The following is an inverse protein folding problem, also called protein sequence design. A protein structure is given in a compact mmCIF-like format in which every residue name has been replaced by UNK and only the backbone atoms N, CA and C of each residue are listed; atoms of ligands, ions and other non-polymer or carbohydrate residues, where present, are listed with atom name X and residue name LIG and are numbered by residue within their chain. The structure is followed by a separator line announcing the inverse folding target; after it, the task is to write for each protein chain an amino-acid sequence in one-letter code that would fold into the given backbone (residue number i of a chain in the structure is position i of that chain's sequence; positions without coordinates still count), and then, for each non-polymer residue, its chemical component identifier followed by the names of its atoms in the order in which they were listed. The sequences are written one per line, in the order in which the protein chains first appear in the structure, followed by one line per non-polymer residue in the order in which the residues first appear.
data_IF_012994407215
#
_entry.id   IF_012994407215
#
_cell.length_a   1.000
_cell.length_b   1.000
_cell.length_c   1.000
_cell.angle_alpha   90.00
_cell.angle_beta   90.00
_cell.angle_gamma   90.00
#
_symmetry.space_group_name_H-M   'P 1'
#
loop_
_entity.id
_entity.type
_entity.pdbx_description
1 polymer ?
#
# COMPACT_ATOMS: atom_id res chain seq x y z
N UNK A 1 16.81 -17.30 -3.00
CA UNK A 1 17.04 -16.13 -2.69
C UNK A 1 16.91 -15.43 -4.28
N UNK A 2 17.36 -16.07 -5.24
CA UNK A 2 17.37 -15.90 -6.62
C UNK A 2 16.17 -15.61 -7.73
N UNK A 3 15.28 -16.30 -7.27
CA UNK A 3 13.86 -16.64 -7.64
C UNK A 3 13.29 -15.49 -7.42
N UNK A 4 13.43 -15.15 -6.08
CA UNK A 4 12.96 -13.69 -5.83
C UNK A 4 13.35 -12.66 -6.26
N UNK A 5 14.61 -12.27 -6.54
CA UNK A 5 14.72 -11.14 -7.63
C UNK A 5 13.95 -11.31 -8.88
N UNK A 6 14.66 -12.61 -9.49
CA UNK A 6 13.75 -12.40 -11.09
C UNK A 6 12.20 -12.03 -10.89
N UNK A 7 11.54 -12.71 -9.78
CA UNK A 7 10.26 -11.99 -9.37
C UNK A 7 9.89 -10.62 -9.02
N UNK A 8 11.17 -10.11 -8.92
CA UNK A 8 10.96 -8.54 -8.38
C UNK A 8 11.06 -7.96 -9.73
N UNK A 9 11.62 -8.09 -10.58
CA UNK A 9 12.57 -7.82 -12.16
C UNK A 9 10.44 -7.54 -12.55
N UNK A 10 10.30 -9.52 -12.70
CA UNK A 10 9.21 -9.45 -13.81
C UNK A 10 7.80 -8.64 -13.25
N UNK A 11 7.70 -8.38 -12.14
CA UNK A 11 6.82 -7.56 -11.50
C UNK A 11 7.08 -5.85 -11.55
N UNK A 12 8.25 -5.46 -11.25
CA UNK A 12 8.48 -4.30 -11.70
C UNK A 12 8.29 -4.22 -13.31
N UNK A 13 8.23 -5.23 -14.25
CA UNK A 13 7.91 -4.99 -15.54
C UNK A 13 6.68 -5.10 -16.15
N UNK A 14 6.02 -5.80 -15.10
CA UNK A 14 4.07 -5.73 -15.65
C UNK A 14 3.85 -4.22 -15.27
N UNK A 15 4.42 -3.58 -13.34
CA UNK A 15 4.16 -2.53 -13.62
C UNK A 15 4.40 -0.98 -14.23
N UNK A 16 4.89 -1.87 -15.53
CA UNK A 16 5.67 -0.93 -16.24
C UNK A 16 6.56 -0.02 -15.84
N UNK A 17 7.28 -0.24 -14.85
CA UNK A 17 8.67 0.75 -14.09
C UNK A 17 9.33 0.82 -15.45
N UNK A 18 10.00 2.09 -15.53
CA UNK A 18 11.25 1.98 -16.50
C UNK A 18 12.76 1.77 -15.51
N UNK A 19 13.34 0.74 -15.71
CA UNK A 19 14.53 0.56 -14.91
C UNK A 19 15.53 1.65 -15.23
N UNK A 20 15.76 2.09 -16.29
CA UNK A 20 16.33 3.21 -16.38
C UNK A 20 16.64 4.62 -15.13
N UNK A 21 15.34 4.66 -14.82
CA UNK A 21 15.01 5.71 -13.99
C UNK A 21 14.82 5.10 -12.75
N UNK A 22 14.33 3.91 -12.25
CA UNK A 22 14.04 3.59 -10.99
C UNK A 22 15.22 2.25 -10.69
N UNK A 23 15.68 1.86 -9.58
CA UNK A 23 16.63 1.04 -9.14
C UNK A 23 15.80 0.55 -8.08
N UNK A 24 16.51 -1.27 -8.04
CA UNK A 24 15.44 -1.82 -6.78
C UNK A 24 16.84 -2.24 -6.06
N UNK A 25 16.84 -2.13 -4.80
CA UNK A 25 17.72 -2.52 -3.61
C UNK A 25 17.47 -3.11 -2.64
N UNK A 26 18.52 -3.98 -1.20
CA UNK A 26 17.55 -4.79 -0.28
C UNK A 26 17.71 -4.23 0.78
N UNK A 27 16.93 -3.51 2.23
CA UNK A 27 16.96 -2.70 3.28
C UNK A 27 16.28 -4.13 4.12
N UNK A 28 16.51 -3.62 5.74
CA UNK A 28 15.87 -4.25 6.64
C UNK A 28 13.87 -3.93 6.90
N UNK A 29 13.71 -2.38 6.32
CA UNK A 29 12.27 -2.03 5.67
C UNK A 29 12.21 -1.98 4.45
N UNK A 30 11.40 -2.48 3.75
CA UNK A 30 10.87 -1.80 2.23
C UNK A 30 10.56 -0.27 2.51
N UNK A 31 11.14 0.65 1.80
CA UNK A 31 11.02 2.20 1.38
C UNK A 31 11.13 2.54 0.11
N UNK A 32 11.10 3.63 -0.42
CA UNK A 32 11.09 4.57 -1.95
C UNK A 32 11.55 5.50 -1.83
N UNK A 33 12.75 5.87 -2.36
CA UNK A 33 12.98 7.59 -2.40
C UNK A 33 13.75 7.79 -3.38
N UNK A 34 13.35 9.04 -3.62
CA UNK A 34 13.09 10.14 -4.72
C UNK A 34 14.08 11.32 -4.51
N UNK A 35 15.23 10.90 -5.38
CA UNK A 35 16.20 11.99 -5.95
C UNK A 35 15.46 13.36 -6.45
N UNK A 36 15.22 12.76 -8.11
CA UNK A 36 14.87 13.51 -8.89
C UNK A 36 13.58 12.29 -9.44
N UNK A 37 12.58 13.03 -10.58
CA UNK A 37 11.82 12.48 -11.18
C UNK A 37 11.87 10.84 -12.10
N UNK A 38 13.58 11.00 -12.38
CA UNK A 38 14.43 10.21 -13.05
C UNK A 38 15.31 9.53 -12.09
N UNK A 39 15.82 9.51 -11.12
CA UNK A 39 15.86 8.67 -10.12
C UNK A 39 15.43 8.86 -8.63
N UNK A 40 14.59 7.03 -9.48
CA UNK A 40 13.99 6.66 -7.90
C UNK A 40 14.22 5.62 -7.81
N UNK A 41 13.97 5.32 -6.37
CA UNK A 41 15.21 4.34 -5.55
C UNK A 41 14.05 3.45 -5.14
N UNK A 42 13.56 1.86 -5.49
CA UNK A 42 12.31 1.33 -4.32
C UNK A 42 13.39 0.52 -3.54
N UNK A 43 13.35 -0.31 -2.22
CA UNK A 43 13.73 -1.52 -1.61
C UNK A 43 12.90 -2.54 -1.32
N UNK A 44 13.45 -3.80 -1.44
CA UNK A 44 12.48 -4.78 -0.76
C UNK A 44 13.56 -5.64 0.08
N UNK A 45 12.61 -6.41 1.09
CA UNK A 45 13.45 -7.15 1.99
C UNK A 45 13.17 -8.68 1.21
N UNK A 46 13.96 -10.11 1.33
CA UNK A 46 13.53 -10.45 1.11
C UNK A 46 13.67 -12.09 2.22
N UNK A 47 12.50 -12.68 2.25
CA UNK A 47 12.25 -13.96 3.51
C UNK A 47 12.58 -14.82 2.67
N UNK A 48 13.24 -16.07 2.97
CA UNK A 48 13.44 -17.00 2.35
C UNK A 48 12.68 -18.10 2.00
N UNK A 49 11.64 -17.98 3.50
CA UNK A 49 10.40 -18.85 3.70
C UNK A 49 9.34 -18.33 3.06
N UNK A 50 9.21 -16.63 3.39
CA UNK A 50 8.26 -15.90 2.84
C UNK A 50 7.76 -15.23 1.33
N UNK A 51 8.17 -16.02 0.03
CA UNK A 51 8.47 -14.61 -1.01
C UNK A 51 7.14 -14.05 -1.40
N UNK A 52 5.71 -14.36 -0.71
CA UNK A 52 4.73 -13.24 -0.93
C UNK A 52 5.00 -12.17 -0.43
N UNK A 53 6.04 -11.75 0.74
CA UNK A 53 6.39 -10.59 1.41
C UNK A 53 7.38 -9.48 -0.30
N UNK A 54 8.31 -10.40 -0.62
CA UNK A 54 8.61 -9.63 -1.68
C UNK A 54 8.20 -9.10 -2.48
N UNK A 55 7.05 -9.68 -3.30
CA UNK A 55 6.06 -9.97 -4.10
C UNK A 55 5.20 -8.43 -3.83
N UNK A 56 4.56 -8.13 -2.77
CA UNK A 56 4.04 -7.43 -2.06
C UNK A 56 4.66 -5.76 -2.13
N UNK A 57 5.58 -6.02 -0.95
CA UNK A 57 7.02 -5.32 -1.12
C UNK A 57 6.99 -4.46 -2.31
N UNK A 58 7.10 -4.65 -3.58
CA UNK A 58 7.97 -4.39 -4.75
C UNK A 58 6.58 -3.72 -5.55
N UNK A 59 5.23 -4.37 -5.35
CA UNK A 59 4.09 -3.74 -5.85
C UNK A 59 4.06 -2.07 -4.95
N UNK A 60 3.97 -2.22 -3.49
CA UNK A 60 3.53 -1.63 -2.83
C UNK A 60 5.10 -0.07 -2.88
N UNK A 61 6.23 -0.85 -3.42
CA UNK A 61 6.92 0.57 -3.05
C UNK A 61 7.11 1.00 -4.47
N UNK A 62 6.66 -0.07 -5.23
CA UNK A 62 6.49 0.39 -7.21
C UNK A 62 5.47 1.28 -7.21
N UNK A 63 4.07 1.09 -6.52
CA UNK A 63 3.11 1.84 -6.84
C UNK A 63 3.48 3.81 -6.24
N UNK A 64 4.21 3.65 -5.19
CA UNK A 64 5.23 4.86 -4.64
C UNK A 64 5.96 5.18 -5.32
N UNK A 65 6.70 4.57 -6.37
CA UNK A 65 8.37 4.83 -7.68
C UNK A 65 6.90 5.61 -9.06
N UNK A 66 6.10 4.94 -9.51
CA UNK A 66 5.44 5.43 -10.58
C UNK A 66 4.70 6.91 -9.78
N UNK A 67 3.85 7.10 -9.17
CA UNK A 67 3.70 8.64 -8.71
C UNK A 67 5.57 9.48 -8.55
N UNK A 68 6.23 9.51 -7.94
CA UNK A 68 7.70 9.83 -7.63
C UNK A 68 8.01 10.50 -9.36
N UNK A 69 7.82 8.94 -10.39
CA UNK A 69 8.45 9.05 -11.72
C UNK A 69 7.44 10.30 -12.84
N UNK A 70 6.17 9.54 -12.31
CA UNK A 70 4.71 10.34 -13.00
C UNK A 70 4.92 11.86 -12.69
N UNK A 71 5.54 12.91 -12.07
CA UNK A 71 6.08 14.14 -11.44
C UNK A 71 6.19 14.54 -12.84
N UNK A 72 5.33 16.01 -13.26
CA UNK A 72 5.83 16.69 -14.56
C UNK A 72 7.60 17.16 -14.28
N UNK A 73 8.67 17.35 -15.37
CA UNK A 73 9.68 17.78 -15.47
C UNK A 73 10.26 19.26 -14.90
N UNK A 74 8.69 20.00 -15.34
CA UNK A 74 8.76 21.01 -14.28
C UNK A 74 8.90 21.77 -13.25
N UNK A 75 8.52 20.45 -12.19
CA UNK A 75 8.91 20.26 -10.73
C UNK A 75 10.02 20.54 -10.32
N UNK A 76 10.69 19.92 -10.94
CA UNK A 76 12.15 18.87 -10.47
C UNK A 76 12.96 20.62 -9.75
N UNK A 77 13.72 20.64 -8.95
CA UNK A 77 14.30 21.46 -8.07
C UNK A 77 13.59 22.38 -7.56
N UNK A 78 12.43 22.36 -7.47
CA UNK A 78 11.67 23.05 -6.92
C UNK A 78 10.55 22.70 -5.37
N UNK A 79 10.46 23.46 -4.66
CA UNK A 79 9.79 23.12 -3.37
C UNK A 79 8.51 22.41 -3.71
N UNK A 80 7.90 22.25 -5.05
CA UNK A 80 6.87 21.27 -5.60
C UNK A 80 7.41 19.84 -6.17
N UNK A 81 8.69 19.80 -5.98
CA UNK A 81 8.74 18.24 -6.39
C UNK A 81 8.78 17.09 -5.71
N UNK A 82 8.32 16.14 -6.00
CA UNK A 82 7.36 14.97 -5.39
C UNK A 82 6.08 14.68 -5.05
N UNK A 83 5.81 14.03 -4.44
CA UNK A 83 4.39 13.65 -4.01
C UNK A 83 3.64 14.51 -2.95
N UNK A 84 2.11 14.95 -3.27
CA UNK A 84 1.66 16.49 -2.23
C UNK A 84 1.63 16.11 -1.14
N UNK A 85 1.62 14.57 -0.32
CA UNK A 85 1.08 14.32 0.87
C UNK A 85 1.63 13.24 1.18
N UNK A 86 1.72 12.56 1.97
CA UNK A 86 1.75 11.21 2.68
C UNK A 86 0.85 10.20 2.32
N UNK A 87 -0.26 10.67 2.65
CA UNK A 87 -1.76 10.20 2.59
C UNK A 87 -2.03 9.72 0.51
N UNK A 88 -1.61 11.16 -0.18
CA UNK A 88 -1.46 10.97 -1.11
C UNK A 88 -0.57 9.76 -2.19
N UNK A 89 0.58 10.05 -1.18
CA UNK A 89 1.39 9.15 -1.88
C UNK A 89 1.63 7.32 -1.61
N UNK A 90 1.06 7.45 -0.48
CA UNK A 90 0.46 6.28 0.31
C UNK A 90 -0.89 5.41 -0.51
N UNK A 91 -1.81 6.46 -0.88
CA UNK A 91 -2.60 5.90 -1.85
C UNK A 91 -2.58 5.25 -3.39
N UNK A 92 -1.52 5.96 -3.61
CA UNK A 92 -0.73 5.24 -5.02
C UNK A 92 0.10 3.94 -4.67
N UNK A 93 0.97 3.82 -3.63
CA UNK A 93 1.42 2.44 -3.48
C UNK A 93 0.48 1.64 -3.00
N UNK A 94 -0.71 1.99 -2.24
CA UNK A 94 -2.46 0.92 -1.75
C UNK A 94 -2.97 0.57 -2.79
N UNK A 95 -3.16 1.78 -4.20
CA UNK A 95 -3.89 1.39 -5.24
C UNK A 95 -3.12 0.10 -6.32
N UNK A 96 -1.85 0.45 -5.81
CA UNK A 96 -1.50 -0.66 -6.69
C UNK A 96 -0.86 -2.13 -6.04
N UNK A 97 -0.37 -1.91 -4.99
CA UNK A 97 -0.57 -3.07 -4.11
C UNK A 97 -1.86 -3.93 -3.65
N UNK A 98 -2.87 -3.45 -3.09
CA UNK A 98 -4.31 -4.07 -2.56
C UNK A 98 -5.55 -4.06 -3.88
N UNK A 99 -5.53 -2.49 -4.53
CA UNK A 99 -6.53 -2.44 -5.25
C UNK A 99 -6.23 -3.41 -6.51
N UNK A 100 -5.25 -3.22 -7.53
CA UNK A 100 -4.35 -3.89 -8.61
C UNK A 100 -3.92 -4.84 -8.07
N UNK A 101 -3.00 -5.29 -7.24
CA UNK A 101 -1.61 -6.08 -6.82
C UNK A 101 -2.38 -7.55 -6.27
N UNK A 102 -3.53 -7.29 -5.08
CA UNK A 102 -3.97 -8.40 -4.62
C UNK A 102 -5.65 -8.48 -5.57
N UNK A 103 -5.72 -8.15 -7.08
CA UNK A 103 -6.95 -8.27 -7.30
C UNK A 103 -6.83 -9.75 -8.16
N UNK A 104 -8.03 -11.01 -8.52
CA UNK A 104 -8.57 -11.71 -8.66
C UNK A 104 -8.19 -11.47 -10.62
N UNK A 105 -8.04 -10.37 -11.55
CA UNK A 105 -7.61 -10.17 -12.86
C UNK A 105 -6.20 -10.47 -12.78
N UNK A 106 -5.79 -9.86 -11.84
CA UNK A 106 -3.65 -9.25 -11.82
C UNK A 106 -3.39 -10.79 -11.58
N UNK A 107 -3.73 -11.06 -10.39
CA UNK A 107 -3.13 -12.70 -9.66
C UNK A 107 -3.08 -13.55 -10.29
N UNK A 108 -3.99 -14.00 -11.45
CA UNK A 108 -4.76 -14.64 -12.47
C UNK A 108 -3.60 -14.55 -13.35
N UNK A 109 -2.91 -13.25 -13.98
CA UNK A 109 -2.08 -13.03 -15.12
C UNK A 109 -0.76 -13.70 -14.65
N UNK A 110 -0.24 -12.92 -13.21
CA UNK A 110 1.04 -13.09 -12.93
C UNK A 110 1.09 -14.48 -12.25
N UNK A 111 0.32 -15.43 -12.14
CA UNK A 111 0.29 -16.43 -11.86
C UNK A 111 0.88 -17.49 -12.43
N UNK A 112 0.92 -18.01 -13.37
CA UNK A 112 1.84 -18.46 -14.58
C UNK A 112 3.39 -18.31 -14.65
N UNK A 113 3.65 -17.28 -14.01
CA UNK A 113 5.02 -16.76 -13.53
C UNK A 113 5.42 -17.32 -12.13
N UNK A 114 4.87 -17.61 -11.01
CA UNK A 114 4.39 -17.33 -9.45
C UNK A 114 5.21 -19.02 -9.98
N UNK A 115 4.38 -20.08 -10.59
CA UNK A 115 4.48 -21.30 -10.87
C UNK A 115 5.67 -21.64 -11.56
N UNK A 116 5.56 -20.99 -12.39
CA UNK A 116 7.32 -20.75 -13.33
C UNK A 116 8.30 -20.89 -12.01
N UNK A 117 9.01 -19.86 -11.28
CA UNK A 117 9.68 -19.70 -10.13
C UNK A 117 9.30 -20.27 -8.90
N UNK A 118 8.66 -20.86 -8.54
CA UNK A 118 7.73 -21.99 -7.54
C UNK A 118 7.76 -22.84 -7.65
N UNK A 119 7.54 -23.98 -8.65
CA UNK A 119 6.57 -25.14 -8.96
C UNK A 119 6.21 -25.74 -7.69
N UNK A 120 7.68 -25.90 -7.32
CA UNK A 120 7.33 -26.97 -5.50
C UNK A 120 6.56 -26.62 -5.10
N UNK A 121 6.64 -25.33 -4.35
CA UNK A 121 5.83 -24.52 -3.36
C UNK A 121 4.08 -24.67 -4.12
N UNK A 122 3.92 -24.57 -5.02
CA UNK A 122 2.79 -24.12 -5.73
C UNK A 122 2.13 -25.32 -6.63
N UNK A 123 2.59 -26.55 -6.01
CA UNK A 123 2.04 -27.69 -6.88
C UNK A 123 0.56 -27.78 -5.93
N UNK A 124 -0.15 -28.24 -6.92
CA UNK A 124 -1.93 -28.27 -6.96
C UNK A 124 -2.60 -27.02 -6.11
N UNK A 125 -1.97 -25.98 -6.41
CA UNK A 125 -2.62 -24.74 -6.44
C UNK A 125 -2.75 -23.88 -7.70
N UNK A 126 -4.04 -23.47 -7.63
CA UNK A 126 -4.72 -22.55 -9.00
C UNK A 126 -4.56 -21.37 -8.61
N UNK A 127 -4.69 -20.27 -9.49
CA UNK A 127 -4.54 -18.69 -9.13
C UNK A 127 -5.44 -18.33 -7.94
N UNK A 128 -6.74 -18.52 -8.23
CA UNK A 128 -8.17 -18.56 -7.45
C UNK A 128 -7.58 -19.02 -5.96
N UNK A 129 -7.30 -19.96 -6.14
CA UNK A 129 -6.74 -20.42 -4.53
C UNK A 129 -5.65 -19.50 -3.73
N UNK A 130 -4.57 -19.53 -4.88
CA UNK A 130 -3.64 -18.10 -4.41
C UNK A 130 -4.30 -16.67 -4.11
N UNK A 131 -5.25 -16.61 -4.74
CA UNK A 131 -6.02 -15.31 -4.35
C UNK A 131 -6.66 -15.26 -3.35
N UNK A 132 -7.57 -16.30 -3.03
CA UNK A 132 -7.74 -16.54 -1.96
C UNK A 132 -6.58 -16.00 -0.22
N UNK A 133 -5.55 -17.23 -0.46
CA UNK A 133 -4.99 -17.04 0.50
C UNK A 133 -4.35 -15.40 0.81
N UNK A 134 -3.75 -14.86 -0.07
CA UNK A 134 -3.20 -13.45 -0.41
C UNK A 134 -4.14 -12.73 0.22
N UNK A 135 -5.39 -12.63 0.26
CA UNK A 135 -6.69 -11.99 0.62
C UNK A 135 -6.90 -12.42 2.06
N UNK A 136 -6.73 -13.07 2.45
CA UNK A 136 -6.63 -13.75 4.23
C UNK A 136 -6.69 -12.55 5.17
N UNK A 137 -7.62 -12.37 5.52
CA UNK A 137 -8.49 -11.51 6.58
C UNK A 137 -8.12 -11.96 8.18
N UNK A 138 -7.37 -11.56 9.25
CA UNK A 138 -7.04 -11.94 10.84
C UNK A 138 -6.47 -10.44 11.78
N UNK A 139 -7.07 -10.45 12.48
CA UNK A 139 -6.77 -9.51 13.79
C UNK A 139 -5.43 -10.04 14.20
N UNK A 140 -4.27 -9.75 13.85
CA UNK A 140 -2.86 -9.70 14.27
C UNK A 140 -1.89 -9.00 14.96
N UNK A 141 -0.98 -8.71 15.64
CA UNK A 141 -0.61 -8.17 16.63
C UNK A 141 0.95 -6.56 15.62
N UNK A 142 1.39 -7.53 14.35
CA UNK A 142 2.29 -6.18 13.83
C UNK A 142 1.77 -5.60 12.46
N UNK A 143 1.97 -4.41 12.72
CA UNK A 143 0.72 -3.20 11.73
C UNK A 143 1.47 -3.50 10.02
N UNK A 144 2.22 -3.97 10.40
CA UNK A 144 3.46 -3.93 8.86
C UNK A 144 2.55 -5.20 7.95
N UNK A 145 2.39 -6.16 8.83
CA UNK A 145 1.93 -7.20 8.45
C UNK A 145 0.34 -7.49 8.49
N UNK A 146 -0.21 -6.75 8.86
CA UNK A 146 -1.64 -6.96 8.86
C UNK A 146 -2.30 -7.07 7.49
N UNK A 147 -3.77 -7.39 7.09
CA UNK A 147 -4.53 -7.41 5.96
C UNK A 147 -5.45 -6.10 6.13
N UNK A 148 -6.16 -6.29 4.98
CA UNK A 148 -6.40 -4.51 4.39
C UNK A 148 -7.91 -4.61 4.96
N UNK A 149 -8.38 -5.68 5.98
CA UNK A 149 -9.83 -5.13 6.65
C UNK A 149 -9.30 -4.84 7.86
N UNK A 150 -7.79 -5.33 8.16
CA UNK A 150 -7.63 -4.99 9.94
C UNK A 150 -6.88 -4.25 10.15
N UNK A 151 -6.08 -3.95 9.36
CA UNK A 151 -4.79 -2.86 9.00
C UNK A 151 -5.24 -1.42 9.54
N UNK A 152 -6.22 -0.90 8.94
CA UNK A 152 -6.95 0.48 9.75
C UNK A 152 -7.49 0.84 11.06
N UNK A 153 -7.24 -0.59 11.79
CA UNK A 153 -7.62 -0.59 13.05
C UNK A 153 -6.32 -0.54 14.13
N UNK A 154 -5.25 -1.01 13.57
CA UNK A 154 -3.70 -0.66 14.20
C UNK A 154 -3.47 1.05 13.72
N UNK A 155 -3.93 1.16 12.92
CA UNK A 155 -3.55 2.96 12.37
C UNK A 155 -4.57 3.83 13.64
N UNK A 156 -5.58 3.68 14.02
CA UNK A 156 -6.69 3.94 14.85
C UNK A 156 -5.99 3.91 16.32
N UNK A 157 -5.62 2.64 17.03
CA UNK A 157 -4.87 2.67 18.24
C UNK A 157 -4.10 3.87 17.90
N UNK A 158 -3.10 3.93 17.37
CA UNK A 158 -2.09 4.87 17.17
C UNK A 158 -2.14 6.26 16.89
N UNK A 159 -3.46 6.77 16.37
CA UNK A 159 -4.02 8.01 16.21
C UNK A 159 -4.76 8.36 17.79
N UNK A 160 -5.60 7.49 18.69
CA UNK A 160 -5.91 7.80 19.34
C UNK A 160 -5.24 7.96 20.44
N UNK A 161 -3.72 7.00 20.76
CA UNK A 161 -2.77 7.15 21.73
C UNK A 161 -2.35 8.85 21.60
N UNK A 162 -2.01 8.89 19.97
CA UNK A 162 -1.26 10.20 19.84
C UNK A 162 -2.16 11.41 20.19
N UNK A 163 -3.41 11.75 20.14
CA UNK A 163 -4.55 12.01 20.39
C UNK A 163 -4.31 12.30 22.05
N UNK A 164 -4.71 11.34 22.98
CA UNK A 164 -4.27 11.48 24.21
C UNK A 164 -3.01 12.19 24.93
N UNK A 165 -1.76 11.80 24.08
CA UNK A 165 -0.70 12.34 24.55
C UNK A 165 -0.14 13.65 23.96
N UNK A 166 -0.55 14.52 23.13
CA UNK A 166 -1.32 15.32 22.35
C UNK A 166 -2.34 16.11 23.70
N UNK A 167 -2.61 15.96 23.92
CA UNK A 167 -4.05 16.61 25.01
C UNK A 167 -3.76 16.04 26.14
N UNK A 168 -2.19 16.17 27.10
CA UNK A 168 -1.98 15.46 27.99
C UNK A 168 -2.66 14.45 28.72
N UNK A 169 -3.80 13.97 28.33
CA UNK A 169 -4.84 12.72 28.86
C UNK A 169 -4.15 11.88 29.39
N UNK A 170 -2.77 11.71 28.43
CA UNK A 170 -2.17 10.48 28.89
C UNK A 170 -0.99 11.13 28.96
N UNK A 171 -0.38 10.13 30.28
CA UNK A 171 1.12 10.29 30.25
C UNK A 171 1.90 9.23 29.67
N UNK A 172 3.22 9.42 29.13
CA UNK A 172 4.33 8.45 28.06
C UNK A 172 4.39 6.87 28.97
N UNK A 173 4.36 7.30 30.52
CA UNK A 173 5.11 6.02 31.19
C UNK A 173 3.62 4.89 31.16
N UNK A 174 2.42 5.74 30.91
CA UNK A 174 1.06 4.79 31.01
C UNK A 174 0.67 3.85 29.35
N UNK A 175 1.63 4.53 28.14
CA UNK A 175 1.36 4.23 26.80
C UNK A 175 1.47 2.54 26.38
N UNK A 176 2.71 1.72 27.34
CA UNK A 176 2.35 0.65 27.16
C UNK A 176 0.75 -0.34 27.65
N UNK A 177 -0.01 0.08 29.00
CA UNK A 177 -1.30 0.00 29.15
C UNK A 177 -2.24 0.22 28.22
N UNK A 178 -2.29 1.51 27.85
CA UNK A 178 -3.39 2.13 27.42
C UNK A 178 -3.30 1.13 25.62
N UNK A 179 -1.78 0.63 25.59
CA UNK A 179 -1.95 0.09 23.80
C UNK A 179 -2.86 -1.16 23.94
N UNK A 180 -2.14 -1.76 25.59
CA UNK A 180 -2.78 -3.23 25.40
C UNK A 180 -4.34 -3.18 25.36
N UNK A 181 -5.12 -2.51 26.04
CA UNK A 181 -6.34 -2.04 26.22
C UNK A 181 -7.08 -1.82 24.56
N UNK A 182 -6.46 -0.39 23.82
CA UNK A 182 -6.68 -0.82 22.93
C UNK A 182 -6.66 -2.18 21.47
N UNK A 183 -5.48 -2.48 21.99
CA UNK A 183 -5.44 -3.34 20.94
C UNK A 183 -6.14 -4.69 21.24
N UNK A 184 -6.45 -4.84 22.63
CA UNK A 184 -7.79 -5.90 22.92
C UNK A 184 -9.35 -5.26 22.54
N UNK A 185 -9.48 -4.07 22.57
CA UNK A 185 -10.99 -3.46 22.12
C UNK A 185 -11.23 -3.49 20.90
N UNK A 186 -9.83 -2.96 19.91
CA UNK A 186 -10.22 -3.42 18.20
C UNK A 186 -10.51 -4.24 17.57
N UNK A 187 -8.94 -4.92 18.24
CA UNK A 187 -8.21 -6.15 17.03
C UNK A 187 -8.48 -7.63 18.07
N UNK A 188 -8.96 -7.60 19.04
CA UNK A 188 -9.67 -8.91 20.18
C UNK A 188 -8.07 -9.61 20.62
N UNK A 189 -6.93 -9.13 20.21
CA UNK A 189 -5.54 -9.83 20.49
C UNK A 189 -4.81 -9.07 21.51
N UNK A 190 -4.40 -9.98 22.47
CA UNK A 190 -3.65 -10.09 23.49
C UNK A 190 -1.82 -9.98 22.88
N UNK A 191 -1.64 -8.69 23.95
CA UNK A 191 0.00 -8.02 23.43
C UNK A 191 0.60 -8.65 24.42
N UNK A 192 1.82 -9.82 24.06
CA UNK A 192 2.30 -10.67 25.50
C UNK A 192 3.45 -9.54 25.67
N UNK A 193 4.31 -8.45 24.90
CA UNK A 193 4.83 -7.91 25.79
C UNK A 193 5.11 -6.37 24.47
N UNK A 194 6.08 -5.29 25.21
CA UNK A 194 6.22 -4.02 24.70
C UNK A 194 6.82 -4.48 23.29
N UNK A 195 8.04 -5.40 22.99
CA UNK A 195 8.36 -5.53 21.81
C UNK A 195 7.59 -6.03 20.39
N UNK A 196 6.66 -6.52 20.96
CA UNK A 196 5.15 -6.87 19.91
C UNK A 196 3.79 -5.87 20.34
N UNK A 197 4.07 -4.91 21.14
CA UNK A 197 3.02 -3.73 21.54
C UNK A 197 3.62 -2.22 21.23
N UNK A 198 3.32 -1.36 21.99
CA UNK A 198 4.15 0.05 21.73
C UNK A 198 5.51 0.02 21.21
N UNK A 199 6.57 -0.50 21.09
CA UNK A 199 7.69 -0.51 20.54
C UNK A 199 7.60 -1.10 19.21
N UNK A 200 6.97 -1.80 18.85
CA UNK A 200 6.93 -2.32 17.21
C UNK A 200 7.38 -1.53 16.16
N UNK A 201 7.07 -0.19 16.52
CA UNK A 201 7.12 0.75 15.46
C UNK A 201 8.34 1.78 15.65
N UNK A 202 8.82 2.63 14.99
CA UNK A 202 9.70 3.08 15.01
C UNK A 202 9.42 4.72 14.66
N UNK A 203 8.20 5.17 14.46
CA UNK A 203 7.76 6.01 14.07
C UNK A 203 7.97 7.36 15.06
N UNK A 204 7.99 6.66 16.55
CA UNK A 204 7.44 7.80 17.34
C UNK A 204 8.87 7.97 18.20
N UNK A 205 9.64 7.01 18.12
CA UNK A 205 11.34 7.46 18.50
C UNK A 205 12.21 8.10 17.40
N UNK A 206 11.56 8.51 16.09
CA UNK A 206 11.80 9.32 15.26
C UNK A 206 11.24 10.47 14.94
N UNK A 207 10.36 11.04 15.97
CA UNK A 207 9.48 11.76 16.16
C UNK A 207 8.45 12.05 15.14
N UNK A 208 8.05 11.11 14.72
CA UNK A 208 7.02 11.02 13.45
C UNK A 208 5.40 10.64 14.31
N UNK A 209 4.95 11.85 14.96
CA UNK A 209 3.89 12.10 15.44
C UNK A 209 2.98 12.81 14.29
N UNK A 210 1.76 11.97 14.42
CA UNK A 210 0.25 12.49 13.73
C UNK A 210 0.82 11.93 11.94
N UNK A 211 1.87 11.19 11.83
CA UNK A 211 1.82 10.28 10.68
C UNK A 211 1.27 9.44 10.15
N UNK A 212 0.59 8.77 11.15
CA UNK A 212 0.36 7.04 11.18
C UNK A 212 -1.50 7.25 10.16
N UNK A 213 -2.10 8.59 10.47
CA UNK A 213 -3.11 8.94 10.13
C UNK A 213 -3.50 8.60 8.41
N UNK A 214 -2.07 9.37 7.93
CA UNK A 214 -1.42 9.22 6.46
C UNK A 214 -1.95 7.84 6.03
N UNK A 215 -1.18 6.68 6.72
CA UNK A 215 -1.58 5.40 6.45
C UNK A 215 -2.78 4.87 5.85
N UNK A 216 -3.86 5.19 6.73
CA UNK A 216 -5.33 4.99 6.58
C UNK A 216 -6.18 5.59 5.42
N UNK A 217 -5.79 7.21 5.10
CA UNK A 217 -5.80 7.84 4.22
C UNK A 217 -5.69 7.11 2.84
N UNK A 218 -4.55 6.82 2.94
CA UNK A 218 -3.62 6.44 2.15
C UNK A 218 -4.63 4.95 1.29
N UNK A 219 -5.14 3.99 1.77
CA UNK A 219 -5.57 2.89 1.72
C UNK A 219 -7.36 3.18 1.27
N UNK A 220 -8.13 4.77 1.45
CA UNK A 220 -9.13 4.61 2.00
C UNK A 220 -9.23 5.68 0.62
N UNK A 221 -8.48 6.45 0.34
CA UNK A 221 -8.50 6.86 -1.36
C UNK A 221 -8.41 6.08 -2.53
N UNK A 222 -7.71 5.00 -2.13
CA UNK A 222 -7.79 3.89 -3.01
C UNK A 222 -9.12 3.49 -4.26
N UNK A 223 -10.18 2.79 -3.24
CA UNK A 223 -11.23 2.46 -3.76
C UNK A 223 -12.36 3.95 -4.16
N UNK A 224 -11.85 5.12 -3.90
CA UNK A 224 -12.78 6.36 -4.37
C UNK A 224 -11.97 6.62 -5.81
N UNK A 225 -10.71 6.26 -6.05
CA UNK A 225 -9.67 6.66 -7.51
C UNK A 225 -10.41 5.53 -8.28
N UNK A 226 -10.30 4.39 -8.22
CA UNK A 226 -11.42 3.03 -8.60
C UNK A 226 -12.18 3.40 -9.24
N UNK A 227 -13.35 3.83 -8.95
CA UNK A 227 -14.06 4.21 -9.20
C UNK A 227 -14.73 5.82 -10.02
N UNK A 228 -13.80 6.86 -9.33
CA UNK A 228 -13.53 7.83 -10.37
C UNK A 228 -13.13 7.41 -11.98
N UNK A 229 -11.85 6.79 -11.84
CA UNK A 229 -11.25 6.51 -13.23
C UNK A 229 -12.50 5.05 -14.14
N UNK A 230 -13.42 4.25 -13.20
CA UNK A 230 -14.07 3.33 -14.01
C UNK A 230 -15.11 4.34 -15.00
N UNK A 231 -15.66 5.69 -13.88
CA UNK A 231 -16.83 6.10 -14.76
C UNK A 231 -16.25 7.11 -15.83
N UNK A 232 -15.16 7.40 -15.90
CA UNK A 232 -14.17 8.16 -17.54
C UNK A 232 -13.80 6.93 -18.18
N UNK A 233 -13.00 6.34 -18.02
CA UNK A 233 -12.97 5.54 -18.54
C UNK A 233 -13.46 3.58 -19.17
N UNK A 234 -14.19 3.44 -18.32
CA UNK A 234 -15.16 2.09 -18.13
C UNK A 234 -14.22 1.41 -17.28
N UNK A 235 -14.97 0.24 -17.81
CA UNK A 235 -13.91 -1.18 -16.54
C UNK A 235 -12.67 -1.26 -17.16
N UNK A 236 -11.60 -1.27 -15.75
CA UNK A 236 -10.19 -1.38 -16.06
C UNK A 236 -9.62 -2.92 -16.06
N UNK A 237 -10.78 -3.98 -15.67
CA UNK A 237 -10.51 -5.28 -15.18
C UNK A 237 -9.99 -6.40 -16.51
N UNK A 238 -10.45 -5.98 -17.82
CA UNK A 238 -10.24 -6.60 -18.74
C UNK A 238 -8.69 -6.45 -18.99
N UNK A 239 -8.44 -5.67 -19.10
CA UNK A 239 -6.83 -5.10 -19.24
C UNK A 239 -5.89 -5.08 -18.32
N UNK A 240 -6.66 -5.01 -16.71
CA UNK A 240 -5.71 -5.79 -15.88
C UNK A 240 -5.65 -7.46 -15.76
N UNK A 241 -6.46 -8.24 -16.34
CA UNK A 241 -6.35 -9.67 -16.79
C UNK A 241 -5.33 -10.07 -18.00
N UNK A 242 -5.23 -9.09 -18.68
CA UNK A 242 -3.86 -9.27 -19.61
C UNK A 242 -2.62 -8.47 -19.26
N UNK A 243 -2.27 -7.98 -17.88
CA UNK A 243 -1.17 -7.29 -17.45
C UNK A 243 -0.99 -6.24 -18.21
N UNK A 244 -2.23 -5.43 -18.57
CA UNK A 244 -1.63 -3.81 -19.46
C UNK A 244 -2.26 -3.15 -18.18
N UNK A 245 -1.45 -2.36 -17.53
CA UNK A 245 -1.51 -1.17 -16.59
C UNK A 245 -1.21 0.02 -17.46
N UNK A 246 -1.48 -0.07 -18.32
CA UNK A 246 -1.12 1.70 -19.32
C UNK A 246 -2.05 2.47 -19.59
N UNK A 247 -3.59 2.06 -19.36
CA UNK A 247 -4.70 3.15 -19.18
C UNK A 247 -4.64 3.58 -17.70
N UNK A 248 -4.44 2.64 -16.77
CA UNK A 248 -4.23 3.05 -14.96
C UNK A 248 -3.40 4.28 -15.06
N UNK A 249 -2.48 4.07 -15.55
CA UNK A 249 -1.05 4.96 -15.06
C UNK A 249 -1.43 5.98 -15.82
N UNK A 250 -1.93 5.67 -17.04
CA UNK A 250 -1.96 7.02 -17.78
C UNK A 250 -3.40 7.86 -16.82
N UNK A 251 -4.36 7.55 -16.35
CA UNK A 251 -5.18 8.16 -15.37
C UNK A 251 -4.59 8.72 -14.72
N UNK A 252 -3.88 8.02 -13.51
CA UNK A 252 -3.23 8.55 -12.50
C UNK A 252 -2.29 9.04 -13.05
N UNK A 253 -1.58 9.22 -14.07
CA UNK A 253 -0.27 10.55 -14.44
C UNK A 253 -1.39 11.70 -14.90
N UNK A 254 -2.26 11.49 -15.34
CA UNK A 254 -3.27 12.78 -16.20
C UNK A 254 -3.48 13.32 -14.74
N UNK A 255 -4.35 12.73 -13.64
CA UNK A 255 -4.96 13.38 -12.47
C UNK A 255 -4.51 13.33 -11.05
N UNK A 256 -3.48 12.85 -11.15
CA UNK A 256 -2.41 13.15 -10.06
C UNK A 256 -1.40 13.15 -10.13
N UNK A 257 -0.59 12.16 -11.15
CA UNK A 257 1.07 12.43 -10.28
C UNK A 257 1.65 13.48 -11.21
N UNK A 258 1.00 13.89 -12.23
CA UNK A 258 1.31 14.98 -13.01
C UNK A 258 1.75 16.42 -12.50
N UNK A 259 0.86 16.56 -11.53
CA UNK A 259 1.02 18.04 -10.34
C UNK A 259 2.03 17.96 -9.21
N UNK A 260 2.71 16.49 -8.67
CA UNK A 260 3.85 16.49 -8.10
C UNK A 260 2.75 17.77 -6.89
N UNK A 261 2.88 18.47 -5.76
CA UNK A 261 2.63 19.24 -4.88
C UNK A 261 2.31 20.66 -5.05
N UNK A 262 1.85 20.93 -6.80
CA UNK A 262 1.47 22.24 -7.05
C UNK A 262 0.25 22.44 -6.37
N UNK A 263 -0.79 21.24 -6.09
CA UNK A 263 -2.14 21.93 -5.04
C UNK A 263 -1.99 21.53 -3.94
N UNK A 264 -2.99 21.52 -3.09
CA UNK A 264 -2.74 20.88 -1.51
C UNK A 264 -3.77 19.74 -1.64
N UNK A 265 -3.33 18.77 -1.09
CA UNK A 265 -3.58 17.11 -1.45
C UNK A 265 -5.03 17.02 -1.13
N UNK A 266 -6.04 17.92 -0.49
CA UNK A 266 -7.41 17.99 -0.41
C UNK A 266 -7.81 18.33 -2.02
N UNK A 267 -7.30 19.56 -2.69
CA UNK A 267 -7.56 19.86 -3.56
C UNK A 267 -7.35 18.98 -4.49
N UNK A 268 -6.10 18.26 -4.54
CA UNK A 268 -5.97 17.35 -5.44
C UNK A 268 -7.00 16.26 -5.76
N UNK A 269 -7.19 15.82 -4.78
CA UNK A 269 -7.70 14.71 -4.62
C UNK A 269 -9.35 15.11 -4.95
N UNK A 270 -9.84 15.82 -4.76
CA UNK A 270 -11.61 16.68 -5.05
C UNK A 270 -11.57 16.94 -6.63
N UNK A 271 -10.43 17.29 -7.07
CA UNK A 271 -10.33 17.73 -8.69
C UNK A 271 -9.87 16.87 -9.53
N UNK A 272 -9.52 15.19 -8.80
CA UNK A 272 -9.27 13.84 -9.78
C UNK A 272 -11.18 13.38 -9.34
N UNK A 273 -10.95 13.28 -8.08
CA UNK A 273 -12.23 11.85 -7.89
C UNK A 273 -12.96 12.62 -6.98
N UNK A 274 -12.93 13.95 -6.94
CA UNK A 274 -14.46 14.22 -6.38
C UNK A 274 -14.28 14.44 -4.52
N UNK A 275 -15.28 14.96 -3.75
CA UNK A 275 -15.30 14.87 -2.36
C UNK A 275 -14.98 13.66 -2.16
N UNK A 276 -13.83 13.83 -0.74
CA UNK A 276 -13.55 12.51 -0.19
C UNK A 276 -15.02 11.85 0.39
N UNK A 277 -14.85 10.67 0.27
CA UNK A 277 -16.27 9.97 1.24
C UNK A 277 -15.73 8.50 1.82
N UNK A 278 -15.68 8.58 3.14
CA UNK A 278 -15.23 7.09 3.44
C UNK A 278 -16.05 5.69 3.39
N UNK A 279 -17.79 6.11 2.49
CA UNK A 279 -18.23 4.79 2.07
C UNK A 279 -17.31 4.15 1.15
N UNK A 280 -16.74 4.69 -0.21
CA UNK A 280 -16.22 4.21 -1.02
C UNK A 280 -14.81 2.97 -0.22
N UNK A 281 -14.36 3.40 0.54
CA UNK A 281 -13.64 2.72 1.01
C UNK A 281 -14.18 0.97 2.00
N UNK A 282 -15.12 1.66 2.80
CA UNK A 282 -15.75 0.78 3.49
C UNK A 282 -16.86 -0.31 2.69
N UNK A 283 -17.34 0.31 1.94
CA UNK A 283 -17.62 -0.52 0.22
C UNK A 283 -16.93 -1.65 -0.35
N UNK A 284 -15.90 -1.16 -0.61
CA UNK A 284 -15.41 -2.13 -1.26
C UNK A 284 -14.51 -2.98 -0.60
N UNK A 285 -14.69 -2.87 0.83
CA UNK A 285 -13.57 -3.72 1.70
C UNK A 285 -14.99 -4.85 1.90
N UNK A 286 -16.01 -4.38 2.24
CA UNK A 286 -16.96 -4.86 2.56
C UNK A 286 -17.80 -6.19 0.97
N UNK A 287 -17.82 -5.37 -0.16
CA UNK A 287 -17.99 -6.29 -1.63
C UNK A 287 -16.95 -7.21 -1.77
N UNK A 288 -15.71 -6.63 -1.43
CA UNK A 288 -14.53 -7.59 -1.54
C UNK A 288 -14.05 -8.94 -0.72
N UNK A 289 -14.70 -8.87 0.71
CA UNK A 289 -14.64 -9.90 1.70
C UNK A 289 -15.81 -10.40 1.97
N UNK A 290 -17.22 -10.01 1.41
CA UNK A 290 -18.00 -10.71 1.49
C UNK A 290 -17.98 -11.94 0.38
N UNK A 291 -17.75 -11.76 -0.72
CA UNK A 291 -17.85 -12.71 -1.79
C UNK A 291 -16.23 -13.31 -1.54
N UNK A 292 -15.21 -12.86 -0.97
CA UNK A 292 -13.68 -13.60 -0.56
C UNK A 292 -14.64 -15.08 0.48
N UNK A 293 -15.44 -14.72 1.86
CA UNK A 293 -15.79 -15.41 2.85
C UNK A 293 -17.03 -16.29 2.51
N UNK A 294 -17.52 -15.63 1.45
CA UNK A 294 -18.92 -16.14 1.19
C UNK A 294 -19.75 -15.54 2.64
N UNK A 295 -19.79 -14.22 2.93
CA UNK A 295 -20.96 -14.33 4.13
C UNK A 295 -22.40 -13.68 3.99
#
# INVERSE_FOLDING_TARGET
MEQQHQLSDYIMSVLGIDRNYCAIAESEHPFTSGFHNKDVRITTHYYEQEPVFSLYSVIHEGGHAIYEMGCEDRYNHTFLAGGASMGIHESQSRFFENIIGRSEPFLTYIFPKLVQLFPRQLEGVDAHMFWKAVNKASPSLIRTEADELTYCMHIMVRYELEKQLIAGTLAVRDVPEAWNQLYREYLGVEVPNNRMGCLQDSHWSGGSIGYFPSYALGSAYGPQMLVAMEAEMGSIWEDVAKGDLSKVKAWLHNHIHRHARFYSPGTLFEMACGKFDAKYYTDYLTEKYTRLYNL
#
